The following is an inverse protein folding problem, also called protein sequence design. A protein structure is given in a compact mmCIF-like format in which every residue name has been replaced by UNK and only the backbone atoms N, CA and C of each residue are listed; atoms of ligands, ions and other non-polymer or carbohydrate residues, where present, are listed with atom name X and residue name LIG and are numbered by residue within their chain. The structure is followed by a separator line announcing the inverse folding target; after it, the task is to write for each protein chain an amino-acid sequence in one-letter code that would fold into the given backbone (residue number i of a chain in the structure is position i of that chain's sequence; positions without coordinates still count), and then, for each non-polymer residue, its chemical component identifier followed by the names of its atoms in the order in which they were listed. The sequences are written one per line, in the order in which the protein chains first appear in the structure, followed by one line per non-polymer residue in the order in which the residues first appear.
data_IF_683036179236
#
_entry.id   IF_683036179236
#
_cell.length_a   1.000
_cell.length_b   1.000
_cell.length_c   1.000
_cell.angle_alpha   90.00
_cell.angle_beta   90.00
_cell.angle_gamma   90.00
#
_symmetry.space_group_name_H-M   'P 1'
#
loop_
_entity.id
_entity.type
_entity.pdbx_description
1 polymer ?
#
# COMPACT_ATOMS: atom_id res chain seq x y z
N UNK A 1 -77.37 19.44 -21.78
CA UNK A 1 -76.16 20.03 -20.90
C UNK A 1 -75.02 18.81 -20.14
N UNK A 2 -74.58 17.92 -20.83
CA UNK A 2 -73.64 16.96 -20.21
C UNK A 2 -72.30 17.23 -19.86
N UNK A 3 -72.20 17.45 -18.69
CA UNK A 3 -70.56 17.82 -18.06
C UNK A 3 -69.72 16.51 -17.74
N UNK A 4 -68.87 16.86 -19.04
CA UNK A 4 -68.06 15.15 -18.92
C UNK A 4 -66.73 15.46 -17.52
N UNK A 5 -66.24 14.89 -17.02
CA UNK A 5 -65.21 15.15 -15.50
C UNK A 5 -63.89 14.52 -16.48
N UNK A 6 -63.15 15.33 -16.41
CA UNK A 6 -62.08 14.35 -16.70
C UNK A 6 -61.32 14.45 -15.50
N UNK A 7 -60.97 12.79 -15.48
CA UNK A 7 -60.02 12.50 -14.31
C UNK A 7 -58.37 12.22 -14.45
N UNK A 8 -58.11 13.30 -14.30
CA UNK A 8 -56.55 13.05 -14.30
C UNK A 8 -55.72 12.53 -13.68
N UNK A 9 -55.76 10.88 -13.95
CA UNK A 9 -54.80 9.85 -13.00
C UNK A 9 -53.57 10.18 -13.29
N UNK A 10 -52.86 10.79 -12.03
CA UNK A 10 -50.99 11.38 -12.13
C UNK A 10 -50.97 9.94 -11.20
N UNK A 11 -50.16 9.41 -12.29
CA UNK A 11 -49.02 8.72 -11.91
C UNK A 11 -47.53 8.64 -11.54
N UNK A 12 -47.68 8.54 -10.27
CA UNK A 12 -46.62 9.26 -9.26
C UNK A 12 -45.61 8.12 -9.44
N UNK A 13 -44.70 8.22 -10.38
CA UNK A 13 -43.58 6.79 -10.59
C UNK A 13 -42.74 7.50 -9.19
N UNK A 14 -43.03 6.69 -7.97
CA UNK A 14 -42.11 6.51 -6.92
C UNK A 14 -40.69 5.98 -8.28
N UNK A 15 -39.71 6.36 -8.28
CA UNK A 15 -38.41 6.25 -8.08
C UNK A 15 -38.00 5.67 -6.59
N UNK A 16 -38.25 4.24 -6.71
CA UNK A 16 -37.60 3.29 -5.53
C UNK A 16 -35.67 3.48 -5.68
N UNK A 17 -35.41 4.46 -4.71
CA UNK A 17 -34.19 4.70 -5.00
C UNK A 17 -33.27 2.75 -4.16
N UNK A 18 -33.07 2.72 -5.38
CA UNK A 18 -32.58 1.03 -5.06
C UNK A 18 -31.53 0.99 -4.18
N UNK A 19 -31.00 0.37 -3.23
CA UNK A 19 -29.58 -0.01 -2.60
C UNK A 19 -28.56 0.10 -3.69
N UNK A 20 -27.59 0.73 -3.64
CA UNK A 20 -26.31 0.46 -4.25
C UNK A 20 -26.02 -0.39 -4.07
N UNK A 21 -25.45 -1.08 -5.39
CA UNK A 21 -24.95 -2.52 -5.42
C UNK A 21 -23.52 -2.57 -5.10
N UNK A 22 -23.05 -3.61 -4.70
CA UNK A 22 -21.51 -4.06 -4.32
C UNK A 22 -20.65 -3.27 -5.83
N UNK A 23 -20.93 -3.51 -6.96
CA UNK A 23 -20.31 -2.82 -8.17
C UNK A 23 -20.52 -1.31 -8.30
N UNK A 24 -21.82 -0.60 -7.51
CA UNK A 24 -21.52 0.84 -7.78
C UNK A 24 -20.80 1.16 -6.46
N UNK A 25 -21.06 0.40 -5.59
CA UNK A 25 -19.81 1.11 -4.46
C UNK A 25 -18.79 0.91 -5.09
N UNK A 26 -17.74 -0.20 -5.23
CA UNK A 26 -16.50 -0.25 -5.51
C UNK A 26 -16.31 0.97 -6.47
N UNK A 27 -17.11 1.06 -8.02
CA UNK A 27 -17.16 2.43 -8.46
C UNK A 27 -17.02 3.74 -8.41
N UNK A 28 -17.87 3.46 -7.25
CA UNK A 28 -17.70 4.95 -7.08
C UNK A 28 -16.52 5.21 -5.70
N UNK A 29 -15.99 4.16 -4.84
CA UNK A 29 -15.07 4.14 -4.21
C UNK A 29 -13.46 4.36 -5.18
N UNK A 30 -13.84 3.92 -6.36
CA UNK A 30 -12.63 3.79 -7.50
C UNK A 30 -12.47 5.94 -7.37
N UNK A 31 -13.68 5.98 -8.35
CA UNK A 31 -13.79 7.24 -8.30
C UNK A 31 -13.35 8.26 -7.25
N UNK A 32 -13.71 7.67 -5.90
CA UNK A 32 -12.75 9.02 -4.71
C UNK A 32 -11.58 8.58 -4.77
N UNK A 33 -11.09 7.80 -4.50
CA UNK A 33 -9.51 7.08 -4.73
C UNK A 33 -8.89 7.55 -5.41
N UNK A 34 -9.20 7.68 -6.66
CA UNK A 34 -8.27 8.28 -8.20
C UNK A 34 -8.55 9.68 -7.75
N UNK A 35 -9.14 10.78 -6.56
CA UNK A 35 -9.11 11.94 -6.32
C UNK A 35 -7.95 11.86 -4.73
N UNK A 36 -7.21 11.04 -4.47
CA UNK A 36 -6.53 10.68 -3.47
C UNK A 36 -6.93 10.97 -2.09
N UNK A 37 -8.33 10.88 -1.77
CA UNK A 37 -9.07 10.46 -1.07
C UNK A 37 -9.63 9.26 -0.30
N UNK A 38 -9.02 8.38 0.29
CA UNK A 38 -8.70 6.93 1.08
C UNK A 38 -9.62 7.36 2.05
N UNK A 39 -9.90 7.92 2.66
CA UNK A 39 -10.77 8.12 3.53
C UNK A 39 -12.19 8.48 3.29
N UNK A 40 -12.42 9.07 2.50
CA UNK A 40 -13.68 9.07 1.64
C UNK A 40 -14.62 7.50 0.55
N UNK A 41 -13.49 7.57 0.36
CA UNK A 41 -12.89 6.05 -0.80
C UNK A 41 -13.59 4.27 0.00
N UNK A 42 -12.87 4.41 1.42
CA UNK A 42 -12.98 3.40 2.42
C UNK A 42 -14.54 3.10 2.69
N UNK A 43 -15.42 4.10 3.21
CA UNK A 43 -16.99 3.21 3.02
C UNK A 43 -17.41 2.76 2.14
N UNK A 44 -17.23 3.14 0.89
CA UNK A 44 -17.65 2.68 -0.30
C UNK A 44 -17.37 1.39 -0.47
N UNK A 45 -16.07 0.61 -0.43
CA UNK A 45 -15.90 -0.51 -0.23
C UNK A 45 -16.15 -1.28 0.85
N UNK A 46 -16.17 -0.85 1.92
CA UNK A 46 -16.88 -1.34 3.00
C UNK A 46 -18.05 -1.71 2.63
N UNK A 47 -19.10 -0.87 2.14
CA UNK A 47 -20.18 -0.72 1.76
C UNK A 47 -20.34 -2.34 0.39
N UNK A 48 -19.17 -2.20 -0.18
CA UNK A 48 -19.34 -3.82 -0.96
C UNK A 48 -18.87 -4.77 -0.54
N UNK A 49 -18.26 -4.73 0.52
CA UNK A 49 -17.87 -5.76 1.26
C UNK A 49 -19.37 -6.32 2.20
N UNK A 50 -20.49 -5.46 2.39
CA UNK A 50 -21.34 -5.47 3.56
C UNK A 50 -22.51 -7.20 3.25
N UNK A 51 -22.87 -6.97 1.81
CA UNK A 51 -24.04 -8.48 1.29
C UNK A 51 -23.29 -9.42 1.22
N UNK A 52 -21.86 -9.50 0.62
CA UNK A 52 -20.98 -11.07 0.18
C UNK A 52 -19.30 -10.28 0.84
N UNK A 53 -19.32 -10.97 1.80
CA UNK A 53 -18.31 -10.99 2.54
C UNK A 53 -17.24 -11.55 2.29
N UNK A 54 -17.35 -12.30 0.53
CA UNK A 54 -16.06 -12.91 -0.51
C UNK A 54 -16.48 -11.89 -1.52
N UNK A 55 -16.32 -10.98 -1.82
CA UNK A 55 -15.97 -9.73 -2.49
C UNK A 55 -14.98 -9.83 -2.62
N UNK A 56 -13.61 -9.73 -3.40
CA UNK A 56 -12.27 -10.39 -3.29
C UNK A 56 -11.69 -8.93 -3.66
N UNK A 57 -12.45 -7.99 -4.44
CA UNK A 57 -12.02 -6.81 -5.27
C UNK A 57 -12.53 -5.78 -3.76
N UNK A 58 -13.50 -5.53 -3.43
CA UNK A 58 -13.87 -4.64 -2.45
C UNK A 58 -12.84 -5.28 -0.99
N UNK A 59 -12.86 -6.15 -0.81
CA UNK A 59 -11.61 -6.97 0.76
C UNK A 59 -10.59 -5.81 0.03
N UNK A 60 -9.69 -6.38 -0.92
CA UNK A 60 -7.98 -5.94 -1.15
C UNK A 60 -8.36 -4.13 -1.14
N UNK A 61 -9.49 -3.28 -2.05
CA UNK A 61 -9.39 -2.08 -1.94
C UNK A 61 -10.07 -1.17 -0.93
N UNK A 62 -10.72 -1.82 -0.06
CA UNK A 62 -10.70 -1.66 1.71
C UNK A 62 -8.95 -1.36 2.11
N UNK A 63 -8.78 -2.90 2.56
CA UNK A 63 -7.23 -2.90 2.66
C UNK A 63 -6.12 -2.01 2.33
N UNK A 64 -6.33 -1.38 1.04
CA UNK A 64 -5.32 -0.84 0.70
C UNK A 64 -5.72 0.86 1.39
N UNK A 65 -6.73 1.27 1.03
CA UNK A 65 -7.31 2.71 2.20
C UNK A 65 -7.18 2.36 3.09
N UNK A 66 -7.12 1.35 4.12
CA UNK A 66 -6.80 1.08 5.70
C UNK A 66 -5.54 1.20 5.86
N UNK A 67 -4.65 1.31 4.90
CA UNK A 67 -3.01 1.07 4.74
C UNK A 67 -2.33 2.18 4.68
N UNK A 68 -2.85 3.14 3.33
CA UNK A 68 -3.00 4.33 3.17
C UNK A 68 -3.12 5.19 4.04
N UNK A 69 -4.49 5.30 4.90
CA UNK A 69 -4.66 5.79 6.09
C UNK A 69 -3.52 5.77 7.28
N UNK A 70 -3.15 4.65 7.68
CA UNK A 70 -2.24 3.87 8.39
C UNK A 70 -0.85 4.45 8.33
N UNK A 71 -0.57 5.01 7.20
CA UNK A 71 0.98 5.90 6.06
C UNK A 71 1.04 6.89 7.10
N UNK A 72 0.19 7.81 6.98
CA UNK A 72 -0.86 9.18 6.72
C UNK A 72 -0.58 9.69 8.34
N UNK A 73 -1.08 8.31 8.73
CA UNK A 73 -1.83 9.05 10.62
C UNK A 73 -0.37 9.44 11.12
N UNK A 74 -0.73 10.25 12.41
CA UNK A 74 0.10 10.59 12.95
C UNK A 74 0.13 10.18 14.47
N UNK A 75 -1.47 9.89 14.80
CA UNK A 75 -1.77 9.51 16.39
C UNK A 75 -1.20 7.60 16.30
N UNK A 76 -0.18 7.73 17.05
CA UNK A 76 -0.01 6.39 16.89
C UNK A 76 -1.00 4.74 17.53
N UNK A 77 -2.25 5.29 18.10
CA UNK A 77 -3.08 4.64 18.35
C UNK A 77 -4.22 4.46 17.22
N UNK A 78 -4.54 5.07 16.70
CA UNK A 78 -5.36 4.90 15.49
C UNK A 78 -4.85 4.84 14.15
N UNK A 79 -2.92 5.19 13.93
CA UNK A 79 -2.39 4.29 13.09
C UNK A 79 -2.53 2.56 12.77
N UNK A 80 -2.08 2.41 14.36
CA UNK A 80 -2.15 0.49 14.53
C UNK A 80 -3.64 0.27 14.92
N UNK A 81 -4.82 0.83 14.88
CA UNK A 81 -6.09 0.66 14.51
C UNK A 81 -6.59 0.29 12.96
N UNK A 82 -5.94 1.21 11.84
CA UNK A 82 -5.42 0.92 10.53
C UNK A 82 -4.88 -0.04 10.17
N UNK A 83 -3.66 0.09 10.41
CA UNK A 83 -2.90 -1.02 10.16
C UNK A 83 -3.44 -2.69 10.67
N UNK A 84 -3.99 -2.92 11.65
CA UNK A 84 -4.50 -4.15 12.07
C UNK A 84 -6.06 -4.18 11.01
N UNK A 85 -6.76 -3.41 10.85
CA UNK A 85 -7.65 -3.49 9.77
C UNK A 85 -7.33 -4.07 8.79
N UNK A 86 -6.62 -2.82 8.39
CA UNK A 86 -5.74 -3.79 6.88
C UNK A 86 -5.42 -4.30 6.74
N UNK A 87 -4.37 -5.11 7.71
CA UNK A 87 -4.18 -6.87 7.61
C UNK A 87 -5.43 -7.98 7.79
N UNK A 88 -6.45 -7.46 8.57
CA UNK A 88 -7.76 -8.49 9.10
C UNK A 88 -8.30 -8.92 7.59
N UNK A 89 -8.32 -6.91 6.65
CA UNK A 89 -8.97 -7.31 5.48
C UNK A 89 -7.92 -8.26 4.06
N UNK A 90 -6.93 -8.11 4.07
CA UNK A 90 -5.84 -8.36 2.97
C UNK A 90 -6.06 -10.30 3.44
N UNK A 91 -5.84 -10.40 4.84
CA UNK A 91 -6.09 -11.94 5.28
C UNK A 91 -7.21 -12.33 4.55
N UNK A 92 -8.33 -11.87 4.65
CA UNK A 92 -9.64 -11.55 4.20
C UNK A 92 -9.94 -12.10 2.80
N UNK A 93 -8.99 -11.14 1.66
CA UNK A 93 -8.70 -11.17 0.31
C UNK A 93 -8.31 -12.51 0.03
N UNK A 94 -7.04 -12.38 0.78
CA UNK A 94 -5.99 -14.18 0.56
C UNK A 94 -7.36 -15.14 0.42
N UNK A 95 -8.01 -15.43 1.56
CA UNK A 95 -8.91 -16.50 1.75
C UNK A 95 -9.98 -16.64 1.17
N UNK A 96 -10.31 -15.69 0.15
CA UNK A 96 -11.32 -15.50 -1.17
C UNK A 96 -10.56 -15.82 -2.46
N UNK A 97 -9.55 -15.20 -2.54
CA UNK A 97 -8.12 -15.74 -3.76
C UNK A 97 -6.92 -15.48 -3.55
N UNK A 98 -6.41 -16.39 -3.17
CA UNK A 98 -5.06 -16.72 -3.19
C UNK A 98 -3.91 -16.84 -4.00
N UNK A 99 -4.70 -16.80 -5.43
CA UNK A 99 -3.96 -16.80 -6.65
C UNK A 99 -4.20 -15.25 -7.61
N UNK A 100 -4.09 -14.47 -6.35
CA UNK A 100 -3.96 -12.75 -7.02
C UNK A 100 -3.15 -11.91 -5.93
N UNK A 101 -2.45 -11.26 -6.71
CA UNK A 101 -1.05 -10.63 -6.07
C UNK A 101 -1.42 -9.05 -5.23
N UNK A 102 -2.88 -8.65 -5.67
CA UNK A 102 -3.34 -7.64 -4.80
C UNK A 102 -3.34 -7.82 -2.78
N UNK A 103 -4.02 -9.04 -2.82
CA UNK A 103 -3.94 -9.43 -1.64
C UNK A 103 -3.01 -9.86 -0.71
N UNK A 104 -2.22 -10.07 -1.28
CA UNK A 104 -0.16 -10.89 -0.57
C UNK A 104 0.09 -9.43 -0.03
N UNK A 105 0.09 -8.49 -1.61
CA UNK A 105 0.60 -7.36 -1.66
C UNK A 105 0.35 -6.07 -0.24
N UNK A 106 -1.01 -6.16 -0.22
CA UNK A 106 -1.58 -5.19 0.44
C UNK A 106 -1.19 -5.96 2.30
N UNK A 107 -1.09 -7.76 2.28
CA UNK A 107 -1.13 -7.75 3.79
C UNK A 107 0.59 -7.33 4.32
N UNK A 108 1.44 -7.51 2.96
CA UNK A 108 2.79 -7.46 3.21
C UNK A 108 2.99 -5.44 3.12
N UNK A 109 2.53 -4.85 3.08
CA UNK A 109 1.80 -3.68 3.61
C UNK A 109 1.72 -3.20 4.62
N UNK A 110 0.92 -3.57 4.96
CA UNK A 110 0.04 -3.70 6.61
C UNK A 110 0.88 -4.33 8.04
N UNK A 111 1.88 -5.73 7.25
CA UNK A 111 2.41 -6.23 8.35
C UNK A 111 3.96 -5.35 8.56
N UNK A 112 4.55 -5.03 7.40
CA UNK A 112 5.30 -3.46 7.67
C UNK A 112 5.22 -2.54 8.42
N UNK A 113 3.77 -1.41 7.98
CA UNK A 113 3.31 -0.78 8.78
C UNK A 113 3.19 -1.44 10.55
N UNK A 114 2.93 -2.52 10.62
CA UNK A 114 2.63 -3.28 11.94
C UNK A 114 3.95 -3.47 12.87
N UNK A 115 4.68 -3.77 12.29
CA UNK A 115 5.82 -4.07 12.79
C UNK A 115 6.87 -3.07 13.37
N UNK A 116 6.46 -1.63 12.53
CA UNK A 116 7.06 -0.26 13.74
C UNK A 116 6.42 0.02 15.21
N UNK A 117 5.71 -0.72 15.07
CA UNK A 117 5.03 -0.59 16.51
C UNK A 117 4.91 -1.16 17.59
N UNK A 118 5.60 -2.83 17.34
CA UNK A 118 5.92 -4.02 18.01
C UNK A 118 7.66 -4.20 18.36
N UNK A 119 7.88 -5.16 19.41
CA UNK A 119 8.30 -4.96 20.19
C UNK A 119 9.88 -6.19 19.04
N UNK A 120 11.35 -6.54 19.38
CA UNK A 120 11.95 -6.66 18.27
C UNK A 120 11.47 -8.26 17.91
N UNK A 121 11.08 -9.17 18.79
CA UNK A 121 10.66 -10.30 18.20
C UNK A 121 9.74 -10.38 17.22
N UNK A 122 8.33 -9.69 17.51
CA UNK A 122 7.44 -9.42 16.73
C UNK A 122 7.42 -8.78 15.41
N UNK A 123 8.80 -7.72 15.15
CA UNK A 123 9.42 -7.11 14.36
C UNK A 123 10.00 -8.12 13.10
N UNK A 124 10.67 -9.42 13.76
CA UNK A 124 11.42 -9.92 12.97
C UNK A 124 10.30 -11.16 12.70
N UNK A 125 9.28 -11.86 13.01
CA UNK A 125 8.28 -12.37 12.49
C UNK A 125 8.24 -11.65 11.66
N UNK A 126 7.14 -10.52 11.66
CA UNK A 126 6.73 -9.55 10.72
C UNK A 126 7.29 -9.25 9.37
N UNK A 127 8.55 -9.21 9.75
CA UNK A 127 9.73 -8.83 8.55
C UNK A 127 9.95 -10.09 7.72
N UNK A 128 9.50 -11.09 8.36
CA UNK A 128 9.55 -12.63 7.53
C UNK A 128 8.17 -12.63 6.92
N UNK A 129 7.50 -12.45 7.44
CA UNK A 129 5.86 -12.66 6.68
C UNK A 129 6.02 -11.48 5.78
N UNK A 130 6.31 -10.08 5.53
CA UNK A 130 6.35 -9.39 4.50
C UNK A 130 7.13 -9.56 3.22
N UNK A 131 8.21 -10.58 3.50
CA UNK A 131 9.06 -10.78 2.41
C UNK A 131 8.38 -11.93 1.81
N UNK A 132 8.06 -13.23 2.24
CA UNK A 132 7.09 -14.34 2.17
C UNK A 132 6.19 -13.62 0.91
N UNK A 133 5.29 -12.60 1.94
CA UNK A 133 3.89 -11.80 0.97
C UNK A 133 4.28 -11.67 -0.30
N UNK A 134 5.10 -10.77 -0.02
CA UNK A 134 5.82 -9.84 -1.67
C UNK A 134 5.84 -10.94 -2.68
N UNK A 135 7.07 -12.16 -1.87
CA UNK A 135 7.59 -13.30 -2.99
C UNK A 135 5.98 -13.90 -3.52
N UNK A 136 4.69 -13.80 -3.28
CA UNK A 136 3.87 -14.73 -3.38
C UNK A 136 2.98 -14.01 -4.30
N UNK A 137 3.09 -12.09 -4.01
CA UNK A 137 2.80 -11.78 -4.99
C UNK A 137 3.15 -11.73 -6.29
N UNK A 138 4.46 -11.16 -6.29
CA UNK A 138 5.21 -11.76 -7.55
C UNK A 138 5.28 -12.94 -8.27
N UNK A 139 4.89 -14.12 -7.75
CA UNK A 139 4.40 -14.89 -8.00
C UNK A 139 3.52 -15.12 -8.91
N UNK A 140 2.30 -14.15 -8.61
CA UNK A 140 1.17 -14.28 -9.33
C UNK A 140 1.00 -13.06 -10.35
N UNK A 141 2.41 -12.13 -9.81
CA UNK A 141 2.46 -10.72 -10.98
C UNK A 141 3.96 -10.54 -10.56
N UNK A 142 4.73 -11.00 -11.96
CA UNK A 142 5.86 -10.68 -11.94
C UNK A 142 6.08 -9.49 -12.13
N UNK A 143 5.76 -8.80 -12.42
CA UNK A 143 5.69 -7.38 -12.67
C UNK A 143 5.06 -6.08 -11.82
N UNK A 144 4.54 -6.92 -10.72
CA UNK A 144 3.67 -6.12 -9.26
C UNK A 144 5.38 -5.08 -8.55
N UNK A 145 4.71 -3.59 -9.40
CA UNK A 145 5.81 -2.57 -8.82
C UNK A 145 5.38 -2.30 -7.56
N UNK A 146 4.63 -2.60 -6.85
CA UNK A 146 4.65 -3.02 -5.49
C UNK A 146 5.22 -3.55 -4.18
N UNK A 147 4.91 -4.81 -4.88
CA UNK A 147 5.96 -5.60 -4.04
C UNK A 147 7.12 -5.89 -4.60
N UNK A 148 7.59 -5.78 -5.88
CA UNK A 148 9.17 -4.87 -5.80
C UNK A 148 9.94 -3.82 -5.00
N UNK A 149 8.53 -2.94 -4.83
CA UNK A 149 9.43 -1.85 -3.81
C UNK A 149 9.21 -2.64 -2.36
N UNK A 150 8.37 -3.37 -1.89
CA UNK A 150 8.45 -4.07 -0.47
C UNK A 150 9.59 -4.61 -0.07
N UNK A 151 10.04 -5.30 -1.25
CA UNK A 151 11.19 -6.53 -1.63
C UNK A 151 12.33 -5.58 -1.61
N UNK A 152 12.33 -4.26 -2.34
CA UNK A 152 13.73 -3.29 -1.97
C UNK A 152 13.67 -2.93 -0.94
N UNK A 153 12.91 -2.65 -0.11
CA UNK A 153 12.59 -1.67 1.23
C UNK A 153 12.74 -2.78 2.11
N UNK A 154 12.63 -3.69 1.88
CA UNK A 154 12.92 -5.31 2.87
C UNK A 154 14.61 -5.26 3.29
N UNK A 155 14.84 -5.32 1.76
CA UNK A 155 16.92 -6.05 1.95
C UNK A 155 17.12 -4.66 2.75
N UNK A 156 17.21 -2.89 1.90
CA UNK A 156 17.64 -2.32 2.75
C UNK A 156 17.17 -2.35 3.67
N UNK A 157 16.51 -2.25 4.92
CA UNK A 157 15.88 -2.16 6.16
C UNK A 157 16.50 -3.35 7.14
N UNK A 158 16.84 -4.25 6.40
CA UNK A 158 18.15 -5.42 6.54
C UNK A 158 19.14 -5.38 6.97
N UNK A 159 19.57 -4.90 5.72
CA UNK A 159 20.69 -4.39 6.02
C UNK A 159 21.23 -3.09 6.63
N UNK A 160 20.44 -2.00 6.97
CA UNK A 160 20.44 -0.69 7.78
C UNK A 160 20.93 -1.73 9.30
N UNK A 161 20.28 -2.70 9.97
CA UNK A 161 20.53 -3.17 10.84
C UNK A 161 21.90 -4.03 11.31
N UNK A 162 22.91 -3.11 11.80
CA UNK A 162 23.92 -3.63 12.41
C UNK A 162 24.39 -5.11 12.04
N UNK A 163 25.59 -5.23 11.88
CA UNK A 163 25.86 -6.68 12.05
C UNK A 163 25.64 -7.51 13.04
N UNK A 164 26.20 -7.06 14.44
CA UNK A 164 25.72 -7.90 15.50
C UNK A 164 24.11 -8.46 15.83
N UNK A 165 23.32 -7.56 15.68
CA UNK A 165 22.28 -7.07 15.71
C UNK A 165 21.13 -8.23 14.75
N UNK A 166 21.97 -8.21 13.29
CA UNK A 166 21.28 -8.80 12.39
C UNK A 166 21.57 -10.03 12.78
N UNK A 167 22.98 -10.64 12.99
CA UNK A 167 23.55 -11.85 13.25
C UNK A 167 22.81 -12.57 14.58
N UNK A 168 22.26 -11.74 15.52
CA UNK A 168 21.49 -12.65 16.42
C UNK A 168 19.84 -12.37 16.06
N UNK A 169 19.23 -12.04 15.53
CA UNK A 169 17.97 -11.93 14.76
C UNK A 169 17.83 -13.03 13.74
N UNK A 170 19.11 -13.16 13.07
CA UNK A 170 19.25 -14.70 11.96
C UNK A 170 19.62 -16.02 12.75
N UNK A 171 20.15 -15.29 13.87
CA UNK A 171 20.38 -16.89 14.73
C UNK A 171 19.94 -17.62 15.57
N UNK A 172 19.43 -16.66 16.41
CA UNK A 172 19.04 -16.60 17.71
C UNK A 172 17.68 -16.64 17.58
N UNK A 173 16.66 -15.41 17.19
CA UNK A 173 15.24 -14.83 16.69
C UNK A 173 14.98 -15.04 15.71
N UNK A 174 14.96 -16.39 15.35
CA UNK A 174 14.35 -17.20 14.16
C UNK A 174 14.35 -16.74 12.80
N UNK A 175 14.98 -15.38 12.53
CA UNK A 175 14.96 -14.60 11.15
C UNK A 175 15.99 -14.79 10.38
N UNK A 176 16.04 -16.43 10.04
CA UNK A 176 16.96 -17.18 9.17
C UNK A 176 17.22 -16.37 7.58
N UNK A 177 15.58 -16.06 7.03
CA UNK A 177 15.86 -14.90 5.65
C UNK A 177 16.64 -13.91 5.60
N UNK A 178 16.80 -13.50 7.14
CA UNK A 178 17.53 -12.04 6.99
C UNK A 178 19.28 -12.39 6.40
N UNK A 179 19.51 -13.65 6.34
CA UNK A 179 21.00 -13.73 5.87
C UNK A 179 20.53 -13.56 4.45
N UNK A 180 19.35 -13.55 3.73
CA UNK A 180 19.51 -13.82 2.15
C UNK A 180 19.14 -11.81 1.69
N UNK A 181 18.80 -10.81 2.63
CA UNK A 181 19.36 -9.68 2.34
C UNK A 181 20.60 -9.46 1.74
N UNK A 182 20.28 -8.18 1.02
CA UNK A 182 21.85 -7.90 0.45
C UNK A 182 21.48 -6.24 0.14
N UNK A 183 22.80 -5.22 -0.19
CA UNK A 183 22.48 -4.25 -1.13
C UNK A 183 22.04 -4.22 -2.43
N UNK A 184 22.57 -5.57 -3.13
CA UNK A 184 22.34 -5.52 -4.60
C UNK A 184 20.69 -6.12 -4.74
N UNK A 185 20.05 -6.85 -3.78
CA UNK A 185 19.15 -7.14 -3.89
C UNK A 185 18.11 -6.09 -3.90
N UNK A 186 18.77 -5.17 -2.87
CA UNK A 186 17.55 -3.76 -2.70
C UNK A 186 17.60 -2.73 -3.80
N UNK A 187 18.88 -2.76 -4.15
CA UNK A 187 18.93 -2.01 -5.73
C UNK A 187 17.93 -2.20 -6.58
N UNK A 188 18.48 -3.96 -6.51
CA UNK A 188 18.03 -4.23 -8.06
C UNK A 188 16.63 -4.36 -8.09
N UNK A 189 16.05 -5.20 -6.87
CA UNK A 189 14.18 -4.88 -6.83
C UNK A 189 13.57 -3.52 -6.77
N UNK A 190 14.60 -2.64 -6.19
CA UNK A 190 13.84 -1.01 -6.40
C UNK A 190 14.01 -0.28 -7.71
N UNK A 191 15.17 -0.50 -8.31
CA UNK A 191 15.35 -0.23 -9.88
C UNK A 191 14.45 -0.80 -10.92
N UNK A 192 13.76 -2.47 -10.85
CA UNK A 192 12.96 -3.05 -11.53
C UNK A 192 11.59 -2.18 -10.93
N UNK A 193 11.17 -2.00 -9.65
CA UNK A 193 9.94 -0.99 -9.45
C UNK A 193 9.75 -0.16 -10.12
N UNK A 194 11.04 1.28 -10.45
CA UNK A 194 10.65 1.77 -11.00
C UNK A 194 10.65 2.15 -12.47
N UNK A 195 11.50 1.36 -13.14
CA UNK A 195 11.22 0.35 -14.45
C UNK A 195 9.96 -0.06 -15.09
N UNK A 196 9.24 -0.47 -13.91
CA UNK A 196 7.46 -0.86 -14.02
C UNK A 196 6.48 0.14 -13.91
N UNK A 197 7.40 1.00 -12.63
CA UNK A 197 5.78 2.07 -12.94
C UNK A 197 6.94 3.32 -12.61
N UNK A 198 7.35 3.84 -13.78
CA UNK A 198 8.04 5.46 -13.25
C UNK A 198 7.87 6.55 -12.89
N UNK A 199 5.83 6.10 -12.86
CA UNK A 199 5.33 7.84 -12.42
C UNK A 199 5.25 7.50 -10.73
N UNK A 200 5.37 6.41 -10.33
CA UNK A 200 5.53 5.96 -9.03
C UNK A 200 6.58 7.13 -8.27
N UNK A 201 6.29 8.13 -7.78
CA UNK A 201 7.40 9.05 -6.74
C UNK A 201 7.87 8.38 -5.71
N UNK A 202 7.27 7.56 -5.03
CA UNK A 202 8.03 6.75 -3.62
C UNK A 202 8.51 5.72 -4.05
N UNK A 203 9.26 4.98 -5.50
CA UNK A 203 9.89 4.18 -5.82
C UNK A 203 10.92 4.72 -5.97
N UNK A 204 10.96 6.03 -6.81
CA UNK A 204 11.98 7.11 -6.80
C UNK A 204 12.55 7.26 -5.28
N UNK A 205 11.63 7.86 -4.51
CA UNK A 205 12.51 8.19 -3.26
C UNK A 205 13.19 6.80 -2.37
N UNK A 206 12.67 6.02 -2.21
CA UNK A 206 13.53 4.86 -1.68
C UNK A 206 14.83 4.10 -2.25
N UNK A 207 14.27 4.16 -4.10
CA UNK A 207 16.07 3.77 -4.64
C UNK A 207 16.80 4.92 -4.49
N UNK A 208 16.49 6.56 -4.01
CA UNK A 208 17.36 7.56 -3.88
C UNK A 208 17.81 7.00 -2.45
N UNK A 209 17.04 6.51 -1.37
CA UNK A 209 17.80 6.43 -0.58
C UNK A 209 18.72 5.41 -0.03
N UNK A 210 18.64 3.96 -0.94
CA UNK A 210 19.00 3.42 -0.57
C UNK A 210 20.64 3.42 -1.58
N UNK A 211 20.29 3.94 -2.97
CA UNK A 211 21.57 4.58 -3.32
C UNK A 211 22.09 5.29 -2.51
N UNK A 212 22.14 6.93 -1.70
CA UNK A 212 22.64 7.37 -0.67
C UNK A 212 23.15 6.04 0.16
N UNK A 213 22.46 5.31 0.48
CA UNK A 213 23.28 3.84 1.68
C UNK A 213 24.69 3.05 1.58
N UNK A 214 24.41 3.27 0.11
CA UNK A 214 25.60 2.13 -0.86
C UNK A 214 26.47 3.42 -1.60
N UNK A 215 26.45 4.49 -0.49
CA UNK A 215 27.69 5.90 -1.24
C UNK A 215 27.53 5.67 -2.98
N UNK A 216 26.41 5.93 -3.21
CA UNK A 216 26.28 6.36 -4.95
C UNK A 216 25.59 7.43 -4.71
N UNK A 217 25.82 8.79 -4.20
CA UNK A 217 25.75 10.17 -3.91
C UNK A 217 25.00 10.43 -5.55
N UNK A 218 25.39 10.28 -6.66
CA UNK A 218 24.83 10.78 -7.87
C UNK A 218 23.80 10.59 -8.37
N UNK A 219 23.91 9.05 -8.24
CA UNK A 219 22.00 8.52 -8.40
C UNK A 219 21.56 8.86 -7.62
N UNK A 220 22.16 8.74 -6.54
CA UNK A 220 20.64 9.36 -5.28
C UNK A 220 20.10 10.95 -5.23
N UNK A 221 20.67 11.83 -5.86
CA UNK A 221 20.97 13.26 -6.06
C UNK A 221 19.26 12.91 -6.75
N UNK A 222 19.81 12.29 -8.35
CA UNK A 222 19.16 12.21 -9.28
C UNK A 222 17.86 12.01 -9.40
N UNK A 223 17.99 10.53 -8.56
CA UNK A 223 16.61 9.81 -7.36
C UNK A 223 15.61 11.36 -6.91
N UNK A 224 16.24 11.91 -6.38
CA UNK A 224 15.44 12.44 -5.40
C UNK A 224 14.79 13.77 -6.16
N UNK A 225 15.67 14.66 -7.27
CA UNK A 225 15.57 15.32 -7.82
C UNK A 225 13.89 14.80 -8.92
N UNK A 226 13.79 13.52 -8.91
CA UNK A 226 12.66 12.72 -9.76
C UNK A 226 11.44 13.13 -8.57
N UNK A 227 11.53 12.52 -7.72
CA UNK A 227 10.90 13.30 -6.51
C UNK A 227 10.09 14.23 -6.41
N UNK A 228 10.80 15.32 -6.07
CA UNK A 228 10.59 16.78 -6.52
C UNK A 228 9.82 17.18 -7.40
N UNK A 229 10.16 16.68 -8.68
CA UNK A 229 9.78 17.21 -10.08
C UNK A 229 8.45 16.45 -10.12
N UNK A 230 8.53 15.08 -9.88
CA UNK A 230 7.34 14.65 -9.97
C UNK A 230 6.16 14.89 -9.73
N UNK A 231 4.98 14.09 -10.93
CA UNK A 231 3.24 14.41 -10.63
C UNK A 231 3.11 13.89 -9.35
N UNK A 232 2.13 14.57 -8.68
CA UNK A 232 1.00 13.84 -7.66
C UNK A 232 0.50 12.62 -8.53
N UNK A 233 0.44 11.33 -7.53
CA UNK A 233 0.21 10.28 -8.56
C UNK A 233 -0.52 9.55 -6.76
N UNK A 234 -0.67 9.41 -5.89
CA UNK A 234 -0.93 9.32 -4.57
C UNK A 234 -0.98 10.29 -3.38
N UNK A 235 -1.73 9.92 -2.30
CA UNK A 235 -2.08 10.39 -1.78
C UNK A 235 -1.13 11.20 -0.59
N UNK A 236 0.11 10.46 -0.70
CA UNK A 236 1.40 10.55 0.53
C UNK A 236 2.16 11.30 -0.46
N UNK A 237 2.40 11.65 -1.65
CA UNK A 237 3.29 11.83 -2.95
C UNK A 237 3.41 13.49 -1.80
N UNK A 238 2.57 14.27 -1.69
CA UNK A 238 3.27 15.34 -1.10
C UNK A 238 4.51 15.36 0.24
N UNK A 239 3.62 14.65 1.05
CA UNK A 239 5.09 13.96 1.78
C UNK A 239 6.36 13.83 1.61
N UNK A 240 5.82 12.68 0.79
CA UNK A 240 7.64 12.26 -0.33
C UNK A 240 8.70 13.43 -0.64
N UNK A 241 7.36 14.31 -1.34
CA UNK A 241 8.25 15.38 -2.22
C UNK A 241 9.18 16.47 -1.16
N UNK A 242 8.29 16.53 0.28
CA UNK A 242 8.85 17.11 1.08
C UNK A 242 9.91 16.64 1.68
N UNK A 243 10.29 15.11 1.97
CA UNK A 243 11.15 14.31 2.24
C UNK A 243 12.38 14.94 1.47
N UNK A 244 12.20 14.38 0.05
CA UNK A 244 13.29 14.25 -1.14
C UNK A 244 13.69 16.12 -0.98
N UNK A 245 13.10 16.93 -0.92
CA UNK A 245 13.08 18.32 -0.46
C UNK A 245 14.59 18.14 0.15
N UNK A 246 13.67 18.43 1.47
CA UNK A 246 14.81 18.04 2.83
C UNK A 246 15.86 17.46 2.45
N UNK A 247 16.13 16.33 1.85
CA UNK A 247 17.07 15.29 1.52
C UNK A 247 18.53 15.97 0.45
N UNK A 248 17.92 16.40 -0.46
CA UNK A 248 18.91 17.10 -1.70
C UNK A 248 19.39 18.42 -0.68
N UNK A 249 18.67 19.16 0.25
CA UNK A 249 18.73 20.40 1.08
C UNK A 249 19.93 20.26 1.73
N UNK A 250 20.65 18.76 2.61
CA UNK A 250 21.48 17.96 3.12
C UNK A 250 23.13 17.54 2.54
N UNK A 251 22.13 17.34 0.96
CA UNK A 251 23.84 16.76 0.52
C UNK A 251 24.55 17.88 -0.01
N UNK A 252 25.76 17.68 0.59
CA UNK A 252 27.00 18.27 -0.21
C UNK A 252 27.25 18.28 -1.77
N UNK A 253 27.59 18.88 -2.27
CA UNK A 253 27.71 18.89 -3.74
C UNK A 253 29.26 18.36 -3.69
#
# INVERSE_FOLDING_TARGET
MRVWFVILASVLISRATGAQTPAEHIALGDSIFARFKPDEALPHYVAAIGPDSSNYEALWKAARSEIDLAEAERDPARRDRYSKSGEALSRRAIRVNAQDAEGHFNLARALGRRALSVGVRDRIKFATEVRAEALEALRYNADHPGALHVLGVWNAEVMRINGFSRFLAKNVLGGRVFGEASWDNAVKYMERAVAVDPDRIVHHLDLAKIYDDVGDKAKARAQFELVVRGRRTDFSDPAYQREAQAALGTMKD
#
